data_IF_693364592697
#
_entry.id   IF_693364592697
#
_cell.length_a   1.000
_cell.length_b   1.000
_cell.length_c   1.000
_cell.angle_alpha   90.00
_cell.angle_beta   90.00
_cell.angle_gamma   90.00
#
_symmetry.space_group_name_H-M   'P 1'
#
loop_
_entity.id
_entity.type
_entity.pdbx_description
1 polymer ?
#
# COMPACT_ATOMS: atom_id res chain seq x y z
N UNK A 1 -15.99 13.18 12.20
CA UNK A 1 -15.54 12.57 11.01
C UNK A 1 -15.73 13.07 9.82
N UNK A 2 -14.83 14.02 8.84
CA UNK A 2 -15.50 14.25 7.99
C UNK A 2 -14.31 12.99 6.54
N UNK A 3 -15.31 13.00 5.71
CA UNK A 3 -15.47 11.67 4.63
C UNK A 3 -14.62 12.60 3.70
N UNK A 4 -13.78 11.59 2.98
CA UNK A 4 -13.32 12.22 2.00
C UNK A 4 -13.99 11.54 0.56
N UNK A 5 -14.22 12.36 -0.35
CA UNK A 5 -15.13 11.86 -1.60
C UNK A 5 -14.37 12.35 -2.85
N UNK A 6 -14.11 11.72 -3.45
CA UNK A 6 -13.56 11.15 -4.83
C UNK A 6 -14.42 11.76 -6.48
N UNK A 7 -14.23 12.92 -6.91
CA UNK A 7 -15.42 13.20 -7.65
C UNK A 7 -14.30 13.40 -9.31
N UNK A 8 -14.90 12.13 -10.28
CA UNK A 8 -14.34 12.24 -11.31
C UNK A 8 -15.25 12.98 -12.35
N UNK A 9 -14.78 13.53 -12.77
CA UNK A 9 -15.39 14.26 -14.32
C UNK A 9 -15.02 13.50 -15.39
N UNK A 10 -16.00 13.33 -15.87
CA UNK A 10 -15.30 12.37 -17.48
C UNK A 10 -16.39 12.98 -18.85
N UNK A 11 -16.39 12.57 -19.89
CA UNK A 11 -17.17 12.91 -20.97
C UNK A 11 -18.56 12.17 -20.76
N UNK A 12 -18.47 10.66 -20.27
CA UNK A 12 -19.52 10.34 -19.60
C UNK A 12 -20.12 10.98 -18.58
N UNK A 13 -19.76 11.65 -17.98
CA UNK A 13 -20.53 11.96 -16.61
C UNK A 13 -20.00 12.39 -15.29
N UNK A 14 -20.39 12.74 -14.27
CA UNK A 14 -19.86 12.71 -12.68
C UNK A 14 -19.93 11.63 -12.38
N UNK A 15 -18.54 10.96 -11.90
CA UNK A 15 -18.67 10.15 -11.20
C UNK A 15 -18.76 10.17 -9.44
N UNK A 16 -19.06 9.76 -8.48
CA UNK A 16 -18.54 10.10 -7.42
C UNK A 16 -18.72 8.81 -6.65
N UNK A 17 -17.39 8.90 -5.86
CA UNK A 17 -16.99 7.51 -4.78
C UNK A 17 -16.54 8.25 -3.44
N UNK A 18 -16.91 7.41 -2.31
CA UNK A 18 -16.74 7.55 -1.14
C UNK A 18 -15.78 7.25 -0.74
N UNK A 19 -14.26 7.55 -0.26
CA UNK A 19 -13.44 6.88 0.32
C UNK A 19 -13.47 6.82 1.76
N UNK A 20 -13.71 5.90 2.24
CA UNK A 20 -13.28 5.34 3.85
C UNK A 20 -12.57 5.43 4.57
N UNK A 21 -12.61 6.16 5.90
CA UNK A 21 -11.25 5.85 6.55
C UNK A 21 -10.43 4.57 6.24
N UNK A 22 -9.27 4.23 6.50
CA UNK A 22 -8.31 3.01 6.72
C UNK A 22 -8.92 2.49 7.91
N UNK A 23 -8.79 0.90 7.53
CA UNK A 23 -9.25 -0.15 8.69
C UNK A 23 -8.77 0.15 9.67
N UNK A 24 -9.44 0.06 10.94
CA UNK A 24 -8.72 0.45 12.37
C UNK A 24 -7.47 -1.31 12.41
N UNK A 25 -6.62 -0.26 12.57
CA UNK A 25 -5.68 -1.20 13.07
C UNK A 25 -5.55 -1.54 14.64
N UNK A 26 -5.15 -3.42 15.05
CA UNK A 26 -4.98 -3.52 16.38
C UNK A 26 -4.76 -2.32 17.36
N UNK A 27 -5.01 -2.36 18.54
CA UNK A 27 -4.06 -1.71 19.69
C UNK A 27 -3.29 -2.42 20.11
N UNK A 28 -2.05 -2.48 19.75
CA UNK A 28 -1.00 -3.32 20.16
C UNK A 28 0.39 -2.55 19.99
N UNK A 29 1.18 -2.63 20.74
CA UNK A 29 2.90 -1.76 20.33
C UNK A 29 3.30 -1.89 19.46
N UNK A 30 3.13 -2.62 18.57
CA UNK A 30 3.49 -3.08 17.15
C UNK A 30 2.77 -2.33 15.68
N UNK A 31 2.24 -1.29 16.47
CA UNK A 31 1.67 -0.45 15.19
C UNK A 31 1.82 -0.54 13.60
N UNK A 32 3.19 -0.80 13.60
CA UNK A 32 4.36 -1.10 12.61
C UNK A 32 3.62 -2.04 11.69
N UNK A 33 3.98 -3.24 11.95
CA UNK A 33 3.77 -4.65 11.77
C UNK A 33 2.16 -4.75 11.55
N UNK A 34 1.40 -4.19 11.66
CA UNK A 34 0.11 -4.37 11.90
C UNK A 34 -0.68 -3.21 10.33
N UNK A 35 -0.03 -2.31 10.17
CA UNK A 35 -0.29 -1.50 9.30
C UNK A 35 0.43 -2.16 7.59
N UNK A 36 1.36 -2.89 8.02
CA UNK A 36 2.01 -3.66 7.28
C UNK A 36 1.02 -4.97 6.73
N UNK A 37 0.32 -5.81 7.71
CA UNK A 37 -0.51 -6.63 7.74
C UNK A 37 -1.51 -6.22 6.96
N UNK A 38 -2.21 -5.00 7.38
CA UNK A 38 -3.41 -4.56 6.71
C UNK A 38 -3.30 -4.20 5.36
N UNK A 39 -1.99 -3.49 5.02
CA UNK A 39 -1.79 -3.30 3.35
C UNK A 39 -1.15 -4.53 2.60
N UNK A 40 -0.75 -5.50 2.68
CA UNK A 40 -1.22 -6.77 2.70
C UNK A 40 -2.36 -7.47 2.13
N UNK A 41 -2.98 -7.51 3.04
CA UNK A 41 -4.50 -7.97 3.09
C UNK A 41 -5.44 -7.30 2.15
N UNK A 42 -4.89 -6.05 2.28
CA UNK A 42 -6.46 -5.58 1.21
C UNK A 42 -5.55 -5.71 0.07
N UNK A 43 -4.04 -5.88 -0.17
CA UNK A 43 -3.57 -6.18 -1.23
C UNK A 43 -4.24 -7.59 -1.97
N UNK A 44 -4.40 -8.55 -0.77
CA UNK A 44 -4.47 -9.65 -0.94
C UNK A 44 -6.23 -10.37 -1.44
N UNK A 45 -7.21 -9.13 -1.39
CA UNK A 45 -7.67 -8.90 -2.00
C UNK A 45 -8.53 -9.16 -3.61
N UNK A 46 -9.21 -9.63 -3.54
CA UNK A 46 -9.70 -10.24 -5.25
C UNK A 46 -8.87 -10.58 -6.07
N UNK A 47 -8.30 -12.28 -5.63
CA UNK A 47 -6.99 -13.07 -6.58
C UNK A 47 -6.16 -12.68 -6.71
N UNK A 48 -5.52 -11.35 -5.93
CA UNK A 48 -4.24 -11.54 -6.08
C UNK A 48 -3.28 -12.00 -4.86
N UNK A 49 -3.94 -12.91 -3.63
CA UNK A 49 -3.03 -13.45 -2.79
C UNK A 49 -1.81 -14.49 -3.85
N UNK A 50 -2.28 -14.75 -5.06
CA UNK A 50 -1.09 -15.73 -6.12
C UNK A 50 -0.09 -14.60 -6.51
N UNK A 51 -0.05 -12.97 -6.58
CA UNK A 51 0.58 -12.19 -6.63
C UNK A 51 1.59 -11.71 -5.94
N UNK A 52 0.58 -11.39 -4.38
CA UNK A 52 1.24 -10.77 -3.46
C UNK A 52 2.40 -12.21 -3.01
N UNK A 53 3.75 -11.32 -2.72
CA UNK A 53 5.13 -11.63 -2.45
C UNK A 53 5.33 -11.39 -1.23
N UNK A 54 5.38 -11.76 -0.15
CA UNK A 54 5.39 -11.78 1.79
C UNK A 54 6.88 -11.64 1.86
N UNK A 55 7.52 -10.64 2.96
CA UNK A 55 8.48 -10.49 3.34
C UNK A 55 9.50 -11.76 3.67
N UNK A 56 10.23 -12.22 2.81
CA UNK A 56 11.36 -13.37 3.43
C UNK A 56 12.41 -12.93 4.13
N UNK A 57 12.62 -12.77 5.42
CA UNK A 57 13.33 -12.89 5.81
C UNK A 57 14.56 -13.66 5.92
N UNK A 58 15.50 -13.19 5.36
CA UNK A 58 16.62 -13.77 4.81
C UNK A 58 17.87 -13.57 5.59
N UNK A 59 18.27 -14.29 6.56
CA UNK A 59 19.46 -14.42 7.75
C UNK A 59 20.91 -14.54 6.72
N UNK A 60 21.35 -13.34 6.26
CA UNK A 60 23.01 -13.42 6.32
C UNK A 60 23.66 -12.85 6.97
N UNK A 61 24.38 -13.59 7.75
CA UNK A 61 25.34 -13.46 8.63
C UNK A 61 24.72 -13.07 10.50
N UNK A 62 25.04 -12.57 11.18
CA UNK A 62 24.53 -12.10 12.47
C UNK A 62 23.23 -11.22 11.69
N UNK A 63 22.73 -10.83 10.74
CA UNK A 63 21.33 -9.85 10.50
C UNK A 63 20.32 -10.52 9.91
N UNK A 64 19.48 -9.86 10.45
CA UNK A 64 18.10 -10.31 9.09
C UNK A 64 18.11 -9.08 8.46
N UNK A 65 17.51 -9.52 7.44
CA UNK A 65 17.57 -8.48 6.33
C UNK A 65 16.24 -9.27 5.10
N UNK A 66 14.98 -8.29 5.62
CA UNK A 66 13.70 -8.09 4.76
C UNK A 66 13.89 -7.58 3.81
N UNK A 67 13.37 -8.32 2.73
CA UNK A 67 13.28 -8.04 1.43
C UNK A 67 11.32 -7.25 1.17
N UNK A 68 12.22 -5.91 1.59
CA UNK A 68 10.64 -5.13 1.50
C UNK A 68 9.68 -5.50 2.43
N UNK A 69 8.67 -4.85 2.66
CA UNK A 69 7.46 -4.84 2.62
C UNK A 69 6.22 -5.51 2.73
N UNK A 70 6.38 -5.85 1.44
CA UNK A 70 5.51 -6.77 0.39
C UNK A 70 6.47 -6.59 -1.00
N UNK A 71 5.88 -7.13 -1.87
CA UNK A 71 5.87 -7.46 -3.47
C UNK A 71 4.75 -7.58 -4.23
N UNK A 72 4.33 -6.84 -5.22
CA UNK A 72 3.35 -7.57 -5.71
C UNK A 72 3.66 -7.87 -7.60
N UNK A 73 4.00 -9.10 -7.98
CA UNK A 73 4.41 -9.60 -9.30
C UNK A 73 2.81 -9.84 -10.21
N UNK A 74 3.00 -9.12 -11.41
CA UNK A 74 1.82 -9.68 -12.43
C UNK A 74 2.63 -9.23 -13.62
N UNK A 75 2.02 -10.43 -14.17
CA UNK A 75 3.24 -10.99 -15.60
C UNK A 75 4.48 -10.32 -15.56
N UNK A 76 4.82 -9.10 -16.66
CA UNK A 76 6.14 -8.46 -16.83
C UNK A 76 5.78 -7.14 -15.93
N UNK A 77 4.77 -6.65 -15.07
CA UNK A 77 5.33 -5.56 -13.99
C UNK A 77 5.20 -6.10 -12.82
N UNK A 78 6.39 -5.54 -12.13
CA UNK A 78 6.46 -5.55 -10.43
C UNK A 78 6.12 -4.38 -9.58
N UNK A 79 5.35 -4.45 -8.48
CA UNK A 79 5.51 -3.39 -7.42
C UNK A 79 5.80 -3.43 -6.21
N UNK A 80 7.61 -3.03 -5.73
CA UNK A 80 7.44 -3.18 -4.06
C UNK A 80 6.90 -2.04 -3.38
N UNK A 81 6.35 -2.65 -2.60
CA UNK A 81 5.50 -2.11 -1.10
C UNK A 81 6.67 -1.99 -0.64
N UNK A 82 6.68 0.03 0.38
CA UNK A 82 7.05 0.09 1.48
C UNK A 82 5.87 0.72 2.70
N UNK A 83 6.14 0.60 3.51
CA UNK A 83 4.74 1.10 4.27
C UNK A 83 5.53 1.61 5.49
N UNK A 84 5.17 3.00 5.62
CA UNK A 84 5.91 3.76 7.34
C UNK A 84 4.67 4.37 7.33
N UNK A 85 4.34 3.53 9.34
CA UNK A 85 3.48 3.86 9.81
C UNK A 85 3.93 5.26 11.22
N UNK A 86 2.73 5.91 10.96
CA UNK A 86 3.22 7.23 12.27
C UNK A 86 2.70 6.48 13.47
N UNK A 87 3.26 6.37 14.69
CA UNK A 87 3.01 6.08 15.76
C UNK A 87 2.65 7.14 16.91
N UNK A 88 3.25 7.89 16.77
CA UNK A 88 3.19 9.38 18.26
C UNK A 88 2.94 10.60 16.70
N UNK A 89 2.00 10.74 16.72
CA UNK A 89 1.60 12.13 15.81
C UNK A 89 1.78 13.21 16.55
N UNK A 90 2.34 14.44 16.44
CA UNK A 90 2.22 15.63 17.02
C UNK A 90 0.76 16.52 16.05
N UNK A 91 0.86 17.67 17.14
CA UNK A 91 0.00 18.68 16.96
C UNK A 91 1.38 19.87 15.72
N UNK A 92 2.39 19.64 16.24
CA UNK A 92 2.88 20.87 15.09
C UNK A 92 2.88 20.31 13.61
N UNK A 93 2.92 20.86 12.84
CA UNK A 93 2.17 20.56 11.27
C UNK A 93 3.89 20.43 10.88
N UNK A 94 4.58 21.48 11.16
CA UNK A 94 6.27 21.31 10.01
C UNK A 94 7.20 20.19 10.52
N UNK A 95 6.87 19.31 11.97
CA UNK A 95 7.34 18.32 12.66
C UNK A 95 6.57 17.09 11.65
N UNK A 96 5.44 17.23 11.74
CA UNK A 96 4.56 16.01 10.82
C UNK A 96 5.25 16.21 9.58
N UNK A 97 5.10 17.08 8.76
CA UNK A 97 5.58 17.37 7.39
C UNK A 97 7.47 16.56 6.94
N UNK A 98 8.09 17.13 8.25
CA UNK A 98 9.68 16.55 7.83
C UNK A 98 9.72 15.04 8.77
N UNK A 99 8.44 14.36 9.11
CA UNK A 99 8.93 13.67 9.38
C UNK A 99 8.46 12.69 8.18
N UNK A 100 7.23 12.94 7.58
CA UNK A 100 6.57 12.53 6.09
C UNK A 100 7.73 12.61 5.01
N UNK A 101 8.35 13.44 4.79
CA UNK A 101 9.38 13.32 3.89
C UNK A 101 10.61 12.93 4.25
N UNK A 102 11.53 12.45 5.72
CA UNK A 102 11.77 11.53 5.72
C UNK A 102 11.16 10.13 5.99
N UNK A 103 10.55 10.02 6.00
CA UNK A 103 9.81 8.58 5.73
C UNK A 103 9.78 8.10 4.15
N UNK A 104 9.21 9.06 3.80
CA UNK A 104 9.04 8.66 2.18
C UNK A 104 10.74 8.84 1.36
N UNK A 105 11.76 9.43 1.86
CA UNK A 105 12.88 8.85 1.27
C UNK A 105 13.46 7.68 1.93
N UNK A 106 13.33 7.64 2.86
CA UNK A 106 13.94 6.10 3.34
C UNK A 106 12.82 5.15 2.65
N UNK A 107 11.63 5.14 2.66
CA UNK A 107 11.06 4.25 1.94
C UNK A 107 11.60 4.17 0.35
N UNK A 108 11.74 5.04 -0.70
CA UNK A 108 11.84 5.46 -1.62
C UNK A 108 13.56 4.32 -1.89
N UNK A 109 14.28 5.09 -0.62
CA UNK A 109 15.79 4.48 -0.92
C UNK A 109 15.70 2.96 -0.59
N UNK A 110 14.62 2.57 0.26
CA UNK A 110 14.40 0.57 0.71
C UNK A 110 13.92 0.15 -0.60
N UNK A 111 12.94 0.45 -1.17
CA UNK A 111 12.37 0.37 -2.82
C UNK A 111 13.14 0.17 -3.50
N UNK A 112 14.58 0.82 -3.63
CA UNK A 112 15.47 0.65 -4.95
C UNK A 112 16.29 -0.46 -4.47
N UNK A 113 16.78 -0.29 -2.91
CA UNK A 113 17.38 -1.31 -2.77
C UNK A 113 16.73 -2.90 -3.15
N UNK A 114 16.00 -2.96 -2.95
CA UNK A 114 14.77 -4.58 -3.29
C UNK A 114 14.75 -4.56 -4.53
N UNK A 115 14.43 -3.49 -5.53
CA UNK A 115 14.29 -3.67 -6.99
C UNK A 115 15.55 -4.34 -7.45
N UNK A 116 16.81 -3.53 -6.75
CA UNK A 116 18.21 -3.19 -7.26
C UNK A 116 18.50 -4.94 -7.14
N UNK A 117 18.06 -5.54 -5.94
CA UNK A 117 18.39 -6.98 -5.00
C UNK A 117 18.02 -8.33 -6.03
N UNK A 118 16.84 -8.04 -6.53
CA UNK A 118 16.16 -8.87 -7.11
C UNK A 118 16.71 -9.12 -8.63
N UNK A 119 16.58 -8.03 -9.43
CA UNK A 119 17.35 -7.58 -10.63
C UNK A 119 19.04 -8.38 -10.25
N UNK A 120 19.58 -8.10 -9.36
CA UNK A 120 20.77 -8.71 -9.72
C UNK A 120 20.87 -9.49 -9.33
N UNK A 121 20.28 -10.59 -8.51
CA UNK A 121 19.75 -11.94 -7.92
C UNK A 121 18.46 -12.53 -7.88
N UNK A 122 18.30 -13.13 -8.98
CA UNK A 122 16.32 -14.08 -8.59
C UNK A 122 16.82 -14.70 -7.46
N UNK A 123 15.50 -14.27 -6.64
CA UNK A 123 15.63 -15.36 -5.54
C UNK A 123 13.62 -15.89 -5.28
N UNK A 124 13.82 -16.84 -5.09
CA UNK A 124 12.48 -17.59 -4.82
C UNK A 124 12.13 -16.99 -3.74
N UNK A 125 10.92 -16.63 -3.63
CA UNK A 125 9.70 -15.94 -3.16
C UNK A 125 8.36 -17.08 -2.76
N UNK A 126 7.72 -16.41 -1.42
CA UNK A 126 6.72 -17.31 -1.29
C UNK A 126 5.61 -16.45 -1.18
N UNK A 127 4.52 -17.04 -2.19
CA UNK A 127 3.05 -16.12 -2.55
C UNK A 127 2.26 -16.23 -1.51
N UNK A 128 1.61 -14.89 -1.27
CA UNK A 128 0.65 -14.90 0.21
C UNK A 128 -0.08 -16.61 -0.14
N UNK A 129 -0.47 -17.45 -0.77
CA UNK A 129 -0.61 -18.79 -0.76
C UNK A 129 -0.16 -20.09 -0.59
N UNK A 130 1.19 -19.53 0.09
CA UNK A 130 2.50 -20.31 -0.12
C UNK A 130 3.15 -21.19 -1.09
N UNK A 131 2.57 -20.71 -2.43
CA UNK A 131 3.86 -21.22 -3.12
C UNK A 131 4.99 -20.56 -3.48
N UNK A 132 5.95 -21.52 -3.82
CA UNK A 132 7.64 -21.02 -4.12
C UNK A 132 7.09 -20.50 -5.75
N UNK A 133 7.65 -19.39 -5.79
CA UNK A 133 7.87 -18.64 -7.01
C UNK A 133 9.68 -18.01 -7.44
N UNK A 134 10.12 -18.67 -8.27
CA UNK A 134 11.64 -17.67 -8.25
C UNK A 134 11.13 -16.34 -9.30
N UNK A 135 11.24 -15.02 -8.82
CA UNK A 135 11.28 -13.84 -9.09
C UNK A 135 12.53 -13.28 -9.80
N UNK A 136 12.87 -13.34 -11.08
CA UNK A 136 13.62 -12.53 -11.44
C UNK A 136 13.64 -11.00 -11.86
N UNK A 137 14.16 -10.05 -11.04
CA UNK A 137 13.99 -9.25 -10.94
C UNK A 137 14.28 -8.30 -12.49
N UNK A 138 14.96 -8.77 -13.15
CA UNK A 138 15.16 -8.24 -14.58
C UNK A 138 14.66 -8.62 -15.53
N UNK A 139 13.06 -9.27 -15.20
CA UNK A 139 12.21 -9.63 -15.89
C UNK A 139 10.88 -8.43 -16.39
N UNK A 140 11.08 -7.87 -15.38
CA UNK A 140 9.80 -6.89 -15.14
C UNK A 140 9.91 -5.67 -14.94
N UNK A 141 9.23 -4.89 -15.34
CA UNK A 141 9.24 -3.34 -15.28
C UNK A 141 8.12 -2.95 -13.66
N UNK A 142 9.74 -2.10 -13.03
CA UNK A 142 9.29 -1.48 -11.35
C UNK A 142 8.25 -0.50 -11.21
N UNK A 143 7.89 -0.73 -10.24
CA UNK A 143 6.84 0.46 -9.64
C UNK A 143 7.85 0.81 -7.87
N UNK A 144 7.62 1.53 -7.23
CA UNK A 144 7.93 1.64 -6.21
C UNK A 144 6.84 2.48 -5.65
N UNK A 145 6.49 1.77 -4.63
CA UNK A 145 4.83 1.75 -3.78
C UNK A 145 5.13 2.26 -2.89
N UNK A 146 5.28 3.34 -2.12
CA UNK A 146 5.22 3.98 -0.91
C UNK A 146 3.90 4.45 -0.25
N UNK A 147 3.73 3.53 1.11
CA UNK A 147 2.51 3.64 1.64
C UNK A 147 2.57 4.38 2.99
N UNK A 148 1.69 5.35 3.37
CA UNK A 148 1.99 6.00 4.56
C UNK A 148 0.65 6.19 5.68
N UNK A 149 1.12 5.53 6.64
CA UNK A 149 0.19 5.39 7.70
C UNK A 149 0.13 6.37 8.50
N UNK A 150 -0.66 7.55 8.25
CA UNK A 150 -0.38 8.49 8.87
C UNK A 150 -2.08 9.38 9.40
N UNK A 151 -2.51 9.37 10.76
CA UNK A 151 -3.95 9.34 11.45
C UNK A 151 -4.41 10.77 10.89
N UNK A 152 -4.00 11.68 10.67
CA UNK A 152 -3.97 13.03 10.10
C UNK A 152 -2.87 13.65 8.90
N UNK A 153 -3.04 13.84 7.69
CA UNK A 153 -2.32 14.49 7.22
C UNK A 153 -2.37 16.03 7.41
N UNK A 154 -1.28 16.60 7.14
CA UNK A 154 -1.02 17.93 7.18
C UNK A 154 -1.92 17.91 6.15
N UNK A 155 -2.63 19.28 5.15
CA UNK A 155 -3.71 19.05 4.09
C UNK A 155 -3.12 19.94 2.83
N UNK A 156 -1.95 20.51 3.40
CA UNK A 156 -0.68 21.50 2.03
C UNK A 156 0.40 20.39 1.71
N UNK A 157 0.13 19.10 2.58
CA UNK A 157 1.64 18.10 2.47
C UNK A 157 1.20 17.94 0.83
N UNK A 158 2.89 18.14 -0.01
CA UNK A 158 3.07 17.46 -0.92
C UNK A 158 4.25 16.81 -0.93
N UNK A 159 4.06 15.30 -1.07
CA UNK A 159 6.04 14.57 -1.48
C UNK A 159 6.66 15.65 -2.21
N UNK A 160 7.86 15.70 -2.56
CA UNK A 160 8.75 15.88 -3.30
C UNK A 160 8.77 15.12 -4.23
N UNK A 161 9.01 15.24 -5.30
CA UNK A 161 9.49 14.25 -6.82
C UNK A 161 10.89 13.58 -6.36
N UNK A 162 10.19 12.50 -6.91
CA UNK A 162 11.10 11.20 -6.02
C UNK A 162 12.42 11.18 -7.06
N UNK A 163 13.77 10.97 -6.79
CA UNK A 163 14.70 10.37 -7.47
C UNK A 163 15.25 9.14 -7.47
N UNK A 164 13.97 8.18 -7.17
CA UNK A 164 14.02 6.44 -7.23
C UNK A 164 14.72 6.30 -8.61
N UNK A 165 15.00 5.66 -8.56
CA UNK A 165 15.58 4.51 -9.80
C UNK A 165 14.44 3.67 -10.68
N UNK A 166 13.32 3.38 -10.23
CA UNK A 166 12.17 3.12 -10.42
C UNK A 166 11.10 4.35 -10.48
N UNK A 167 10.03 4.51 -11.51
CA UNK A 167 8.98 4.90 -11.16
C UNK A 167 8.51 5.20 -9.71
N UNK A 168 7.84 5.94 -9.28
CA UNK A 168 7.02 5.78 -7.58
C UNK A 168 5.87 6.47 -7.57
N UNK A 169 4.93 5.97 -6.33
CA UNK A 169 3.95 6.47 -6.16
C UNK A 169 3.76 6.34 -4.38
N UNK A 170 3.52 7.42 -3.89
CA UNK A 170 3.21 8.29 -2.68
C UNK A 170 1.67 8.07 -2.78
N UNK A 171 1.27 7.01 -1.56
CA UNK A 171 -0.25 7.08 -1.26
C UNK A 171 0.00 6.93 0.12
N UNK A 172 -1.54 7.09 0.64
CA UNK A 172 -1.54 6.25 2.09
C UNK A 172 -2.42 5.49 2.28
N UNK A 173 -2.28 5.10 3.22
CA UNK A 173 -2.86 3.47 3.65
C UNK A 173 -4.85 3.38 3.38
N UNK A 174 -5.32 4.68 3.71
CA UNK A 174 -6.56 4.89 3.17
C UNK A 174 -6.52 4.69 2.03
N UNK A 175 -5.88 5.57 1.18
CA UNK A 175 -6.10 5.24 -0.45
C UNK A 175 -5.87 4.04 -1.09
N UNK A 176 -4.51 3.23 -0.47
CA UNK A 176 -4.27 2.29 -0.56
C UNK A 176 -5.76 0.85 -0.84
N UNK A 177 -5.93 0.82 0.56
CA UNK A 177 -7.50 0.24 1.11
C UNK A 177 -8.37 0.56 -0.16
N UNK A 178 -8.44 1.53 -0.31
CA UNK A 178 -9.28 2.23 -0.92
C UNK A 178 -9.83 1.41 -2.82
N UNK A 179 -8.65 1.20 -2.92
CA UNK A 179 -8.24 1.04 -4.64
C UNK A 179 -9.00 -0.54 -4.71
N UNK A 180 -9.16 -1.17 -3.30
CA UNK A 180 -9.30 -2.72 -3.33
C UNK A 180 -11.01 -3.04 -3.24
N UNK A 181 -11.09 -1.88 -2.51
CA UNK A 181 -13.27 -2.35 -2.09
C UNK A 181 -13.56 -2.21 -2.88
N UNK A 182 -14.65 -3.22 -3.25
CA UNK A 182 -15.16 -3.91 -3.62
C UNK A 182 -16.52 -2.57 -4.09
N UNK A 183 -16.80 -2.19 -5.04
CA UNK A 183 -18.13 -1.39 -5.74
C UNK A 183 -19.16 -1.43 -4.93
N UNK A 184 -19.83 -2.32 -4.56
CA UNK A 184 -20.53 -3.00 -2.80
C UNK A 184 -20.54 -2.67 -1.97
N UNK A 185 -19.16 -1.98 -1.43
CA UNK A 185 -19.23 -1.79 0.29
C UNK A 185 -19.05 -0.21 -0.02
N UNK A 186 -19.57 0.16 -0.93
CA UNK A 186 -19.55 1.76 -1.07
C UNK A 186 -21.03 2.42 -1.12
N UNK A 187 -21.90 1.26 -1.36
CA UNK A 187 -23.34 2.14 -1.16
C UNK A 187 -24.67 1.30 -0.20
N UNK A 188 -24.48 2.59 0.92
CA UNK A 188 -24.91 2.74 1.49
C UNK A 188 -26.31 2.41 1.68
N UNK A 189 -27.04 3.01 0.29
CA UNK A 189 -28.22 2.43 -0.18
C UNK A 189 -29.10 1.04 -0.55
N UNK A 190 -28.01 -0.07 -0.51
CA UNK A 190 -28.64 -1.36 -0.91
C UNK A 190 -28.48 -2.06 0.91
N UNK A 191 -28.39 -1.04 1.86
CA UNK A 191 -28.60 -2.35 3.49
C UNK A 191 -29.79 -2.04 3.65
N UNK A 192 -31.03 -1.39 3.00
CA UNK A 192 -32.25 -1.10 3.23
C UNK A 192 -33.45 -0.73 2.22
N UNK A 193 -33.35 -1.55 1.08
CA UNK A 193 -34.58 -1.84 0.49
C UNK A 193 -35.73 -2.97 0.84
N UNK A 194 -36.92 -2.56 1.07
CA UNK A 194 -37.79 -3.76 1.33
C UNK A 194 -38.24 -4.34 0.17
N UNK A 195 -38.01 -6.19 0.01
CA UNK A 195 -38.39 -7.23 -0.83
C UNK A 195 -39.94 -6.17 -2.11
N UNK A 196 -39.51 -6.32 -2.84
CA UNK A 196 -40.95 -6.16 -4.26
C UNK A 196 -41.55 -6.99 -3.66
N UNK A 197 -42.75 -6.14 -3.60
CA UNK A 197 -44.29 -6.96 -3.18
C UNK A 197 -44.81 -7.29 -4.79
N UNK A 198 -44.23 -8.55 -5.13
CA UNK A 198 -45.30 -8.87 -5.87
C UNK A 198 -46.82 -8.80 -6.08
N UNK A 199 -47.16 -8.52 -7.11
CA UNK A 199 -48.82 -9.01 -7.62
C UNK A 199 -48.30 -8.73 -9.33
#
# INVERSE_FOLDING_TARGET
>A
MAGLTLLLETDEGTYLRRVPDASPLPAVEAQGYEAEAAVRDAAATWGMPDFLFLPRQQRKGKGVREIGDGLLVVGNQAAGLQVKSRTDPCDNPDKEKRWLDKAIAKALSQGDGTVRRLTNTPAVLENARGREVLVDGAAHEWLSVVIVDHASLPRDFFPAESTSSAPSVVLTRRDWEFLFLPPTALDPSRAGLPAPHGR
#
